data_IF_484190506412
#
_entry.id   IF_484190506412
#
_cell.length_a   1.000
_cell.length_b   1.000
_cell.length_c   1.000
_cell.angle_alpha   90.00
_cell.angle_beta   90.00
_cell.angle_gamma   90.00
#
_symmetry.space_group_name_H-M   'P 1'
#
loop_
_entity.id
_entity.type
_entity.pdbx_description
1 polymer ?
#
# COMPACT_ATOMS: atom_id res chain seq x y z
N UNK A 1 -11.52 -21.36 8.63
CA UNK A 1 -11.89 -20.28 7.47
C UNK A 1 -10.96 -19.68 7.11
N UNK A 2 -10.52 -19.25 5.89
CA UNK A 2 -9.80 -18.08 5.62
C UNK A 2 -10.43 -16.81 6.14
N UNK A 3 -9.38 -16.27 7.12
CA UNK A 3 -9.61 -14.69 7.74
C UNK A 3 -9.02 -13.64 6.27
N UNK A 4 -10.11 -12.43 6.45
CA UNK A 4 -9.99 -11.85 5.47
C UNK A 4 -9.32 -10.50 5.73
N UNK A 5 -8.60 -10.08 5.64
CA UNK A 5 -7.91 -8.56 6.46
C UNK A 5 -8.20 -7.17 5.57
N UNK A 6 -8.76 -6.36 6.26
CA UNK A 6 -8.26 -4.71 5.89
C UNK A 6 -7.39 -4.30 5.85
N UNK A 7 -6.40 -3.61 4.22
CA UNK A 7 -5.43 -3.18 4.19
C UNK A 7 -5.33 -1.86 3.86
N UNK A 8 -4.76 -0.47 4.24
CA UNK A 8 -5.01 0.79 3.91
C UNK A 8 -3.59 1.03 3.36
N UNK A 9 -3.34 1.20 1.60
CA UNK A 9 -1.96 0.95 1.49
C UNK A 9 -1.86 2.27 0.98
N UNK A 10 -0.80 2.95 2.02
CA UNK A 10 -1.18 4.46 2.00
C UNK A 10 0.26 5.13 1.66
N UNK A 11 0.66 5.88 0.85
CA UNK A 11 1.35 6.59 -0.29
C UNK A 11 2.93 6.71 1.24
N UNK A 12 2.54 7.12 2.12
CA UNK A 12 3.58 7.33 3.31
C UNK A 12 3.63 6.14 4.17
N UNK A 13 2.90 5.58 4.78
CA UNK A 13 2.35 4.58 5.46
C UNK A 13 1.56 3.74 5.38
N UNK A 14 1.58 2.78 5.33
CA UNK A 14 0.22 1.59 5.41
C UNK A 14 0.45 0.61 6.80
N UNK A 15 -1.16 0.56 6.71
CA UNK A 15 -1.47 -0.47 7.87
C UNK A 15 -2.42 -1.83 7.42
N UNK A 16 -2.83 -2.76 8.22
CA UNK A 16 -3.52 -4.04 8.65
C UNK A 16 -4.08 -4.36 9.66
N UNK A 17 -5.52 -4.40 9.30
CA UNK A 17 -6.46 -5.13 10.52
C UNK A 17 -7.24 -5.98 9.96
N UNK A 18 -7.93 -6.64 10.90
CA UNK A 18 -9.19 -7.74 11.16
C UNK A 18 -10.04 -7.51 12.15
N UNK A 19 -10.97 -8.22 11.46
CA UNK A 19 -12.65 -8.58 12.47
C UNK A 19 -12.11 -9.23 13.50
N UNK A 20 -12.09 -9.01 14.81
CA UNK A 20 -12.23 -10.05 15.56
C UNK A 20 -13.74 -9.76 16.77
N UNK A 21 -14.28 -10.69 16.76
CA UNK A 21 -15.22 -10.86 18.03
C UNK A 21 -16.67 -9.41 17.98
N UNK A 22 -16.37 -8.83 16.90
CA UNK A 22 -17.25 -7.81 16.00
C UNK A 22 -16.57 -6.71 15.70
N UNK A 23 -15.13 -6.65 15.82
CA UNK A 23 -14.36 -5.50 16.13
C UNK A 23 -13.90 -5.48 15.16
N UNK A 24 -13.06 -4.29 14.77
CA UNK A 24 -11.89 -4.20 13.67
C UNK A 24 -10.60 -3.38 14.96
N UNK A 25 -9.87 -4.42 14.66
CA UNK A 25 -8.28 -4.19 15.37
C UNK A 25 -7.60 -3.83 14.13
N UNK A 26 -6.79 -3.15 14.45
CA UNK A 26 -5.45 -2.73 13.73
C UNK A 26 -3.97 -3.43 14.09
N UNK A 27 -3.94 -4.16 13.52
CA UNK A 27 -2.74 -5.28 13.67
C UNK A 27 -1.19 -4.60 14.21
N UNK A 28 -0.68 -4.40 14.62
CA UNK A 28 0.65 -3.91 14.99
C UNK A 28 1.55 -5.41 14.18
N UNK A 29 2.63 -4.00 13.80
CA UNK A 29 3.64 -4.86 13.05
C UNK A 29 4.93 -5.28 13.94
N UNK A 30 6.05 -6.03 13.70
CA UNK A 30 7.32 -6.29 14.29
C UNK A 30 7.64 -5.29 15.07
N UNK A 31 7.47 -4.47 14.81
CA UNK A 31 8.18 -2.77 15.73
C UNK A 31 6.70 -2.21 16.40
N UNK A 32 6.09 -3.09 16.77
CA UNK A 32 5.25 -2.64 17.84
C UNK A 32 4.15 -1.49 17.34
N UNK A 33 4.21 -0.97 16.30
CA UNK A 33 3.68 -0.05 15.28
C UNK A 33 2.55 -0.52 14.47
N UNK A 34 0.87 0.24 14.33
CA UNK A 34 0.13 0.06 13.72
C UNK A 34 0.23 0.42 12.65
N UNK A 35 1.43 1.49 12.08
CA UNK A 35 1.55 1.84 11.36
C UNK A 35 3.07 0.98 10.68
N UNK A 36 3.34 0.87 8.99
CA UNK A 36 4.31 0.33 8.86
C UNK A 36 4.47 1.63 7.68
N UNK A 37 5.83 2.28 7.56
CA UNK A 37 6.52 3.40 6.26
C UNK A 37 6.35 2.32 5.11
N UNK A 38 5.82 3.04 3.53
CA UNK A 38 5.26 2.12 2.77
C UNK A 38 6.89 2.63 1.79
N UNK A 39 7.58 1.99 2.56
CA UNK A 39 9.50 2.10 1.80
C UNK A 39 9.73 0.60 1.56
N UNK A 40 10.66 0.52 0.52
CA UNK A 40 10.96 -0.92 -0.57
C UNK A 40 12.52 -0.22 0.11
N UNK A 41 13.76 -0.85 0.72
CA UNK A 41 14.76 -0.91 0.30
C UNK A 41 15.73 -2.07 -0.60
N UNK A 42 16.37 -2.37 -1.15
CA UNK A 42 16.96 -3.40 -2.16
C UNK A 42 18.19 -3.24 -1.77
N UNK A 43 18.80 -4.47 -1.10
CA UNK A 43 19.95 -4.85 -0.56
C UNK A 43 21.05 -5.81 -1.50
N UNK A 44 22.04 -5.89 -1.11
CA UNK A 44 23.03 -7.22 -1.97
C UNK A 44 22.40 -8.62 -1.89
N UNK A 45 22.60 -9.54 -2.40
CA UNK A 45 21.89 -10.70 -2.65
C UNK A 45 20.79 -10.53 -3.09
N UNK A 46 19.77 -9.52 -3.54
CA UNK A 46 18.59 -9.74 -3.60
C UNK A 46 17.59 -9.70 -2.09
N UNK A 47 18.23 -9.82 -1.22
CA UNK A 47 17.70 -9.13 0.01
C UNK A 47 16.81 -8.10 -0.60
N UNK A 48 15.66 -7.62 1.16
CA UNK A 48 14.69 -6.57 0.75
C UNK A 48 14.08 -6.64 2.09
N UNK A 49 14.42 -5.16 2.35
CA UNK A 49 13.86 -4.67 3.97
C UNK A 49 12.99 -4.05 3.22
N UNK A 50 11.51 -4.01 3.80
CA UNK A 50 10.39 -2.90 3.99
C UNK A 50 10.25 -2.06 5.32
N UNK A 51 9.55 -0.90 5.68
CA UNK A 51 9.38 -0.52 6.60
C UNK A 51 10.17 0.28 7.08
N UNK A 52 10.43 0.42 8.61
CA UNK A 52 11.40 0.84 9.39
C UNK A 52 12.52 0.95 9.36
N UNK A 53 13.20 -0.56 8.65
CA UNK A 53 13.96 -1.00 8.48
C UNK A 53 14.50 -0.25 7.07
N UNK A 54 13.66 -0.39 6.20
CA UNK A 54 14.14 0.36 4.93
C UNK A 54 14.49 1.91 4.90
N UNK A 55 13.48 2.35 5.62
CA UNK A 55 13.36 3.71 5.85
C UNK A 55 14.84 4.86 6.64
N UNK A 56 15.49 3.64 7.39
CA UNK A 56 16.72 3.67 8.18
C UNK A 56 17.99 3.81 7.14
N UNK A 57 17.70 3.12 5.79
CA UNK A 57 18.71 3.02 4.84
C UNK A 57 18.50 3.72 3.76
N UNK A 58 17.28 4.57 3.88
CA UNK A 58 17.23 5.96 2.80
C UNK A 58 18.58 6.89 2.59
N UNK A 59 19.23 7.31 3.50
CA UNK A 59 19.95 8.35 3.61
C UNK A 59 21.52 7.77 3.12
N UNK A 60 21.74 6.00 3.56
CA UNK A 60 23.32 5.46 2.69
C UNK A 60 22.46 4.78 1.66
N UNK A 61 21.31 4.26 1.26
CA UNK A 61 20.94 3.77 0.01
C UNK A 61 19.65 4.05 -0.42
N UNK A 62 20.06 5.91 -0.81
CA UNK A 62 18.97 6.46 -1.60
C UNK A 62 18.21 5.65 -2.93
N UNK A 63 19.30 5.47 -4.08
CA UNK A 63 19.51 5.16 -4.83
C UNK A 63 18.22 3.46 -5.24
N UNK A 64 18.43 3.22 -4.23
CA UNK A 64 18.00 1.12 -4.08
C UNK A 64 16.49 1.29 -2.64
N UNK A 65 16.39 2.66 -2.17
CA UNK A 65 15.08 3.21 -1.23
C UNK A 65 13.93 3.53 -1.83
N UNK A 66 13.21 2.48 -1.88
CA UNK A 66 11.76 3.32 -2.93
C UNK A 66 10.86 3.36 -1.90
N UNK A 67 10.11 4.95 -2.46
CA UNK A 67 8.95 5.55 -1.25
C UNK A 67 8.27 5.93 -2.05
N UNK A 68 7.07 6.67 -1.44
CA UNK A 68 5.62 7.20 -2.53
C UNK A 68 5.54 6.35 -3.85
N UNK A 69 5.53 4.76 -4.21
CA UNK A 69 5.70 4.37 -5.60
C UNK A 69 3.94 4.65 -5.55
N UNK A 70 3.05 4.57 -4.81
CA UNK A 70 1.50 4.86 -5.36
C UNK A 70 1.24 5.64 -6.09
N UNK A 71 2.17 7.06 -5.83
CA UNK A 71 1.94 7.97 -7.13
C UNK A 71 1.82 7.36 -8.60
N UNK A 72 2.83 6.45 -8.35
CA UNK A 72 3.04 5.85 -9.94
C UNK A 72 1.62 4.73 -10.65
N UNK A 73 0.97 4.65 -9.46
CA UNK A 73 0.09 3.30 -9.96
C UNK A 73 -0.35 3.90 -10.69
N UNK A 74 -0.82 2.70 -12.05
CA UNK A 74 -2.08 3.26 -13.01
C UNK A 74 -1.72 3.83 -14.09
N UNK A 75 -0.35 4.64 -13.52
CA UNK A 75 -0.24 6.16 -14.22
C UNK A 75 0.41 5.85 -15.61
N UNK A 76 0.62 6.91 -16.76
CA UNK A 76 1.42 6.74 -17.75
C UNK A 76 2.47 7.75 -17.11
N UNK A 77 3.70 7.81 -17.91
CA UNK A 77 4.80 8.55 -17.83
C UNK A 77 5.11 9.96 -17.72
N UNK A 78 4.43 9.92 -18.45
CA UNK A 78 4.16 11.51 -18.56
C UNK A 78 3.39 12.56 -18.09
N UNK A 79 2.67 11.81 -17.45
CA UNK A 79 1.66 12.95 -16.57
C UNK A 79 2.07 12.37 -14.77
N UNK A 80 3.47 11.95 -15.00
CA UNK A 80 3.83 12.02 -13.35
C UNK A 80 5.62 12.26 -13.44
N UNK A 81 6.07 12.82 -14.42
CA UNK A 81 7.35 13.70 -14.42
C UNK A 81 7.95 14.45 -13.52
N UNK A 82 6.96 15.74 -12.72
CA UNK A 82 7.05 16.30 -11.39
C UNK A 82 7.16 15.24 -10.34
N UNK A 83 6.46 14.55 -10.29
CA UNK A 83 7.01 13.48 -9.11
C UNK A 83 8.06 12.45 -9.20
N UNK A 84 9.15 11.96 -10.38
CA UNK A 84 9.74 11.48 -10.33
C UNK A 84 10.97 12.56 -10.58
N UNK A 85 10.66 13.73 -10.81
CA UNK A 85 12.00 14.75 -10.08
C UNK A 85 11.96 14.52 -9.12
N UNK A 86 11.59 14.38 -7.83
CA UNK A 86 11.23 14.43 -6.77
C UNK A 86 11.96 12.73 -6.39
N UNK A 87 11.93 11.44 -6.99
CA UNK A 87 12.34 10.66 -6.28
C UNK A 87 14.11 11.01 -6.58
N UNK A 88 13.96 9.81 -5.13
CA UNK A 88 15.94 9.63 -5.00
C UNK A 88 16.42 8.35 -5.35
N UNK A 89 16.26 7.51 -6.37
CA UNK A 89 15.86 6.51 -7.29
C UNK A 89 15.31 6.76 -8.65
N UNK A 90 16.12 5.98 -9.27
CA UNK A 90 15.86 5.87 -10.95
C UNK A 90 14.34 5.16 -11.52
N UNK A 91 14.03 6.27 -12.19
CA UNK A 91 11.91 6.13 -12.54
C UNK A 91 12.61 5.95 -14.42
N UNK A 92 12.36 4.87 -14.97
CA UNK A 92 12.30 4.95 -17.03
C UNK A 92 11.24 4.91 -17.16
N UNK A 93 11.24 5.20 -18.73
CA UNK A 93 9.88 5.05 -19.65
C UNK A 93 10.14 4.03 -19.84
N UNK A 94 9.12 2.57 -19.94
CA UNK A 94 8.91 1.45 -20.82
C UNK A 94 8.09 1.68 -21.22
N UNK A 95 7.77 1.82 -22.54
CA UNK A 95 6.64 1.28 -23.23
C UNK A 95 5.12 2.72 -23.20
N UNK A 96 5.51 3.93 -22.56
CA UNK A 96 4.92 4.60 -21.99
C UNK A 96 4.46 4.66 -20.69
N UNK A 97 4.88 3.71 -19.45
CA UNK A 97 4.95 3.51 -18.41
C UNK A 97 5.83 3.78 -17.37
N UNK A 98 5.84 4.19 -15.92
CA UNK A 98 6.74 4.36 -15.49
C UNK A 98 7.43 3.18 -14.91
N UNK A 99 8.49 3.10 -14.44
CA UNK A 99 9.04 1.46 -14.03
C UNK A 99 10.41 2.27 -13.20
N UNK A 100 10.80 1.64 -11.84
CA UNK A 100 11.82 2.02 -11.28
C UNK A 100 12.62 0.60 -11.80
N UNK A 101 14.11 1.48 -11.71
CA UNK A 101 15.85 0.40 -12.62
C UNK A 101 16.47 0.72 -10.61
N UNK A 102 16.25 -0.82 -10.80
CA UNK A 102 17.09 -1.47 -9.73
C UNK A 102 18.55 -2.03 -10.19
N UNK A 103 19.27 -1.99 -10.46
CA UNK A 103 20.88 -2.40 -10.86
C UNK A 103 20.56 -2.72 -12.39
N UNK A 104 19.57 -2.36 -13.35
CA UNK A 104 19.41 -3.17 -14.58
C UNK A 104 17.99 -3.58 -14.78
N UNK A 105 17.22 -4.32 -13.62
CA UNK A 105 16.26 -4.60 -13.57
C UNK A 105 14.71 -3.96 -13.58
N UNK A 106 14.25 -4.22 -14.17
CA UNK A 106 12.83 -3.03 -14.13
C UNK A 106 11.91 -3.17 -13.70
N UNK A 107 11.03 -2.01 -12.30
CA UNK A 107 9.90 -3.18 -11.94
C UNK A 107 8.96 -2.18 -11.80
N UNK A 108 7.49 -3.09 -11.83
CA UNK A 108 6.35 -1.86 -12.29
C UNK A 108 6.22 -1.48 -10.84
N UNK A 109 5.37 -0.08 -10.61
CA UNK A 109 4.43 0.44 -9.75
C UNK A 109 4.06 -0.45 -8.51
N UNK A 110 3.33 -1.40 -9.47
CA UNK A 110 2.52 -2.68 -8.25
C UNK A 110 3.39 -3.74 -8.51
N UNK A 111 4.67 -4.01 -8.63
CA UNK A 111 5.40 -5.25 -7.80
C UNK A 111 6.23 -4.62 -6.64
N UNK A 112 6.39 -3.86 -6.53
CA UNK A 112 6.92 -2.37 -5.41
C UNK A 112 5.91 -2.18 -4.37
N UNK A 113 4.45 -2.19 -4.74
CA UNK A 113 3.21 -2.28 -3.86
C UNK A 113 2.91 -3.31 -3.69
N UNK A 114 3.62 -4.86 -4.61
CA UNK A 114 2.99 -5.73 -4.00
C UNK A 114 4.00 -6.15 -2.77
N UNK A 115 5.64 -5.64 -2.86
CA UNK A 115 6.14 -5.77 -1.28
C UNK A 115 5.65 -5.56 0.04
N UNK A 116 5.18 -4.06 -0.31
CA UNK A 116 4.83 -3.63 1.08
C UNK A 116 3.20 -4.80 1.57
N UNK A 117 2.78 -5.00 0.43
CA UNK A 117 1.22 -5.67 0.52
C UNK A 117 1.60 -7.03 1.41
N UNK A 118 3.09 -7.78 1.03
CA UNK A 118 3.59 -8.78 1.38
C UNK A 118 4.50 -8.74 2.70
N UNK A 119 4.45 -7.68 3.37
CA UNK A 119 4.65 -7.39 4.71
C UNK A 119 3.77 -7.24 5.30
N UNK A 120 2.48 -6.22 4.92
CA UNK A 120 0.61 -6.47 5.64
C UNK A 120 0.45 -7.75 5.90
N UNK A 121 0.54 -8.89 4.91
CA UNK A 121 0.06 -10.08 4.80
C UNK A 121 0.63 -10.70 5.96
N UNK A 122 1.87 -10.48 6.01
CA UNK A 122 3.30 -11.40 7.12
C UNK A 122 2.66 -11.11 8.33
N UNK A 123 2.71 -9.71 8.61
CA UNK A 123 1.97 -9.17 9.68
C UNK A 123 0.67 -9.74 10.53
N UNK A 124 0.19 -9.80 9.32
CA UNK A 124 -1.68 -10.81 9.96
C UNK A 124 -1.39 -12.08 9.85
N UNK A 125 -0.70 -12.90 9.06
CA UNK A 125 -0.38 -14.07 9.47
C UNK A 125 0.86 -14.37 10.53
N UNK A 126 1.16 -13.29 11.22
CA UNK A 126 2.61 -13.93 12.33
C UNK A 126 1.02 -13.67 13.82
N UNK A 127 0.31 -12.30 13.58
CA UNK A 127 -0.60 -11.85 14.55
C UNK A 127 -1.74 -12.94 14.86
N UNK A 128 -1.99 -14.22 13.64
CA UNK A 128 -3.58 -14.59 13.87
C UNK A 128 -3.11 -15.96 13.96
N UNK A 129 -2.07 -16.38 13.64
CA UNK A 129 -1.15 -17.84 14.05
C UNK A 129 -1.70 -18.87 12.80
N UNK A 130 -2.13 -18.12 11.16
CA UNK A 130 -3.02 -18.48 10.14
C UNK A 130 -2.37 -18.21 8.72
N UNK A 131 -2.54 -18.88 7.90
CA UNK A 131 -2.14 -18.48 6.72
C UNK A 131 -3.39 -17.43 5.82
N UNK A 132 -3.13 -16.13 5.10
CA UNK A 132 -3.99 -15.11 5.34
C UNK A 132 -3.75 -15.09 3.42
N UNK A 133 -5.24 -15.23 2.86
CA UNK A 133 -5.28 -15.45 1.24
C UNK A 133 -5.93 -14.27 0.62
N UNK A 134 -6.60 -13.70 1.83
CA UNK A 134 -8.09 -12.62 1.21
C UNK A 134 -8.02 -11.16 2.02
N UNK A 135 -8.30 -10.59 1.05
CA UNK A 135 -7.96 -8.87 1.50
C UNK A 135 -9.41 -8.00 1.01
N UNK A 136 -9.48 -6.90 1.53
CA UNK A 136 -9.93 -5.58 0.68
C UNK A 136 -9.28 -4.56 1.40
N UNK A 137 -8.74 -4.01 0.14
CA UNK A 137 -7.80 -2.74 0.09
C UNK A 137 -8.61 -1.38 0.02
N UNK A 138 -7.71 -0.54 0.57
CA UNK A 138 -8.46 0.80 0.45
C UNK A 138 -7.49 1.66 -0.78
N UNK A 139 -8.32 2.93 -1.63
CA UNK A 139 -7.80 3.56 -2.42
C UNK A 139 -8.27 4.70 -2.43
N UNK A 140 -7.48 5.99 -2.81
CA UNK A 140 -8.21 7.77 -2.48
C UNK A 140 -9.33 6.96 -3.34
N UNK A 141 -10.62 8.15 -3.13
CA UNK A 141 -11.44 8.47 -4.18
C UNK A 141 -11.09 8.87 -5.36
N UNK A 142 -10.16 9.76 -5.48
CA UNK A 142 -10.35 10.07 -6.76
C UNK A 142 -9.58 9.29 -8.14
N UNK A 143 -9.00 8.15 -7.36
CA UNK A 143 -8.18 6.83 -8.04
C UNK A 143 -9.61 6.50 -9.06
N UNK A 144 -8.76 6.52 -10.92
CA UNK A 144 -9.50 6.21 -11.85
C UNK A 144 -9.17 4.63 -11.79
N UNK A 145 -10.00 4.03 -12.66
CA UNK A 145 -10.29 2.45 -12.86
C UNK A 145 -8.86 1.87 -13.41
N UNK A 146 -8.33 2.34 -14.23
CA UNK A 146 -6.15 1.63 -14.41
C UNK A 146 -6.16 1.75 -12.99
N UNK A 147 -5.77 2.76 -12.00
CA UNK A 147 -5.09 3.11 -10.81
C UNK A 147 -5.75 1.81 -10.02
N UNK A 148 -7.45 1.48 -9.93
CA UNK A 148 -8.31 0.69 -8.90
C UNK A 148 -7.19 -0.66 -9.15
N UNK A 149 -7.45 -0.70 -10.79
CA UNK A 149 -6.67 -2.27 -11.16
C UNK A 149 -5.55 -2.45 -10.83
N UNK A 150 -4.58 -1.38 -11.06
CA UNK A 150 -3.12 -1.58 -10.54
C UNK A 150 -2.80 -2.21 -9.00
N UNK A 151 -3.93 -1.56 -8.08
CA UNK A 151 -4.25 -1.89 -7.16
C UNK A 151 -4.35 -3.34 -6.65
N UNK A 152 -5.32 -3.60 -7.58
CA UNK A 152 -5.94 -5.05 -7.68
C UNK A 152 -4.64 -5.92 -7.77
N UNK A 153 -4.38 -5.88 -9.00
CA UNK A 153 -2.68 -6.32 -9.40
C UNK A 153 -1.47 -6.49 -8.57
N UNK A 154 -0.97 -5.36 -7.75
CA UNK A 154 -0.15 -5.51 -6.54
C UNK A 154 -1.16 -6.49 -5.47
N UNK A 155 -2.37 -6.48 -4.99
CA UNK A 155 -2.48 -7.60 -3.99
C UNK A 155 -2.26 -9.06 -4.85
N UNK A 156 -2.82 -8.94 -5.75
CA UNK A 156 -2.76 -10.53 -6.30
C UNK A 156 -1.18 -11.12 -6.85
N UNK A 157 -0.12 -10.12 -6.98
CA UNK A 157 1.34 -10.43 -6.94
C UNK A 157 1.79 -10.81 -5.10
N UNK A 158 1.10 -10.09 -4.63
CA UNK A 158 1.48 -10.12 -3.17
C UNK A 158 0.98 -11.53 -2.27
N UNK A 159 -0.21 -12.39 -3.44
CA UNK A 159 -0.60 -13.33 -2.94
C UNK A 159 -2.29 -13.44 -2.38
N UNK A 160 -2.65 -12.43 -2.46
CA UNK A 160 -3.47 -12.14 -2.24
C UNK A 160 -5.08 -12.56 -2.86
N UNK A 161 -6.18 -12.81 -2.56
CA UNK A 161 -7.22 -12.36 -3.72
C UNK A 161 -8.04 -11.45 -2.95
N UNK A 162 -8.31 -10.68 -3.84
CA UNK A 162 -8.57 -8.80 -3.51
C UNK A 162 -9.63 -8.66 -3.54
N UNK A 163 -10.76 -9.13 -2.62
CA UNK A 163 -11.77 -9.15 -2.51
C UNK A 163 -12.97 -7.81 -2.86
N UNK A 164 -12.63 -6.84 -2.55
CA UNK A 164 -13.06 -5.51 -2.66
C UNK A 164 -11.91 -4.28 -2.64
N UNK A 165 -11.78 -3.63 -3.50
CA UNK A 165 -11.25 -2.30 -3.57
C UNK A 165 -12.18 -1.28 -2.73
N UNK A 166 -12.45 -0.36 -2.09
CA UNK A 166 -12.74 0.43 -1.16
C UNK A 166 -12.30 2.08 -1.46
N UNK A 167 -12.95 3.09 -1.41
CA UNK A 167 -12.16 4.37 -1.31
C UNK A 167 -12.25 4.50 0.25
N UNK A 168 -11.10 5.16 0.53
CA UNK A 168 -10.55 5.66 1.91
C UNK A 168 -11.71 6.45 2.78
N UNK A 169 -12.37 7.70 2.19
CA UNK A 169 -13.01 7.87 3.02
C UNK A 169 -14.31 7.46 3.15
N UNK A 170 -14.78 6.51 2.42
CA UNK A 170 -15.89 5.52 2.42
C UNK A 170 -15.34 4.41 4.03
N UNK A 171 -14.40 4.15 3.73
CA UNK A 171 -13.70 2.70 4.99
C UNK A 171 -13.73 4.08 5.83
N UNK A 172 -13.25 4.94 6.43
CA UNK A 172 -13.27 5.84 7.28
C UNK A 172 -14.44 6.28 7.82
N UNK A 173 -15.45 6.22 6.78
CA UNK A 173 -16.84 6.50 7.28
C UNK A 173 -17.30 5.48 7.84
N UNK A 174 -17.49 4.26 7.35
CA UNK A 174 -17.92 3.15 7.81
C UNK A 174 -17.12 2.02 9.26
N UNK A 175 -16.05 2.73 9.11
CA UNK A 175 -15.55 2.90 10.60
C UNK A 175 -16.09 3.46 11.89
N UNK A 176 -16.68 4.28 11.53
CA UNK A 176 -16.91 5.29 13.20
C UNK A 176 -18.89 4.67 12.82
N UNK A 177 -19.41 3.51 11.89
CA UNK A 177 -20.48 2.85 12.33
C UNK A 177 -21.44 3.80 12.04
N UNK A 178 -21.27 4.67 10.90
CA UNK A 178 -22.43 5.57 10.52
C UNK A 178 -23.59 4.72 9.21
N UNK A 179 -23.43 3.59 9.16
CA UNK A 179 -23.88 2.69 8.23
C UNK A 179 -24.78 2.29 9.04
N UNK A 180 -24.82 2.25 10.62
CA UNK A 180 -25.79 1.86 11.47
C UNK A 180 -26.77 2.31 11.82
N UNK A 181 -26.91 3.82 11.21
CA UNK A 181 -27.81 4.96 11.71
C UNK A 181 -29.19 4.93 10.66
N UNK A 182 -30.67 4.76 11.42
CA UNK A 182 -31.36 4.75 10.76
C UNK A 182 -31.99 5.99 9.65
N UNK A 183 -31.46 7.22 9.81
CA UNK A 183 -31.18 8.37 8.93
C UNK A 183 -30.54 8.89 7.91
N UNK A 184 -31.05 9.10 6.82
CA UNK A 184 -30.12 9.62 6.24
C UNK A 184 -29.79 10.95 6.53
N UNK A 185 -28.15 10.64 6.16
CA UNK A 185 -27.20 11.51 7.01
C UNK A 185 -25.99 12.02 5.69
N UNK A 186 -26.32 13.13 5.36
CA UNK A 186 -24.92 13.77 4.72
C UNK A 186 -23.74 13.61 5.10
N UNK A 187 -22.63 12.94 5.09
CA UNK A 187 -21.16 13.29 5.63
C UNK A 187 -20.21 13.91 5.14
N UNK A 188 -19.35 15.01 5.25
CA UNK A 188 -18.16 14.93 4.97
C UNK A 188 -16.74 14.58 5.93
N UNK A 189 -16.15 13.34 5.39
CA UNK A 189 -15.03 13.22 5.71
C UNK A 189 -13.43 13.80 5.36
N UNK A 190 -12.99 14.64 6.15
CA UNK A 190 -12.03 15.25 5.61
C UNK A 190 -10.49 14.16 6.38
N UNK A 191 -9.86 13.77 5.01
CA UNK A 191 -8.54 13.45 5.12
C UNK A 191 -7.59 13.84 4.75
N UNK A 192 -6.57 14.49 5.72
CA UNK A 192 -5.19 15.35 5.27
C UNK A 192 -4.30 14.08 5.51
N UNK A 193 -3.53 13.35 4.16
CA UNK A 193 -2.53 12.72 4.45
C UNK A 193 -1.56 13.44 4.30
N UNK A 194 -0.11 12.70 4.55
CA UNK A 194 0.85 13.22 3.71
C UNK A 194 1.15 13.42 2.33
N UNK A 195 0.73 14.18 2.10
CA UNK A 195 1.31 14.84 0.59
C UNK A 195 2.68 15.84 1.23
N UNK A 196 3.66 15.18 1.35
CA UNK A 196 5.44 16.01 1.50
C UNK A 196 5.65 16.15 -0.20
#
# INVERSE_FOLDING_TARGET
MSKIIGIDLGTTNSCVSVIENGEAIVIPNSEGKRTTPSIVAFLKENERKVGDPAKRQAVTNSQKTISSIKRFMGEKYDNVLKDIEKCSYKIVNENGLPKVDIDGRLYTPQEISAIVLQKMKKTAEDYLGCTVTEAVITVPAYFNDAQRQATKEAGEIAGLTVKRIINEPTAAALSYGLDKSEDDKIIAVFDLGGKQ
#
